data_IF_494767825918
#
_entry.id   IF_494767825918
#
_cell.length_a   1.000
_cell.length_b   1.000
_cell.length_c   1.000
_cell.angle_alpha   90.00
_cell.angle_beta   90.00
_cell.angle_gamma   90.00
#
_symmetry.space_group_name_H-M   'P 1'
#
loop_
_entity.id
_entity.type
_entity.pdbx_description
1 polymer ?
#
# COMPACT_ATOMS: atom_id res chain seq x y z
N UNK A 1 4.36 30.05 10.23
CA UNK A 1 3.38 29.89 8.62
C UNK A 1 4.12 28.18 8.75
N UNK A 2 3.17 27.20 9.87
CA UNK A 2 3.65 25.63 9.83
C UNK A 2 3.50 25.67 8.44
N UNK A 3 4.41 25.08 7.44
CA UNK A 3 4.67 24.77 6.56
C UNK A 3 3.99 23.34 6.24
N UNK A 4 2.33 23.11 6.07
CA UNK A 4 1.71 21.73 6.37
C UNK A 4 2.86 20.44 5.36
N UNK A 5 3.32 19.68 6.07
CA UNK A 5 4.35 18.71 5.58
C UNK A 5 3.10 18.07 4.53
N UNK A 6 3.39 18.45 3.24
CA UNK A 6 2.36 17.56 2.78
C UNK A 6 3.26 15.76 1.90
N UNK A 7 1.96 15.54 1.67
CA UNK A 7 2.98 13.98 0.96
C UNK A 7 1.89 13.22 -0.09
N UNK A 8 2.26 12.29 -0.75
CA UNK A 8 1.69 11.56 -2.07
C UNK A 8 1.51 10.14 -1.48
N UNK A 9 0.44 9.64 -2.13
CA UNK A 9 0.20 8.39 -1.33
C UNK A 9 0.90 7.52 -3.03
N UNK A 10 1.44 6.16 -2.66
CA UNK A 10 1.74 5.34 -4.02
C UNK A 10 1.17 4.08 -3.99
N UNK A 11 0.40 3.28 -4.73
CA UNK A 11 -0.27 2.35 -4.83
C UNK A 11 -0.02 1.48 -6.21
N UNK A 12 0.62 0.40 -6.35
CA UNK A 12 0.27 -0.28 -7.62
C UNK A 12 -0.93 -1.18 -8.41
N UNK A 13 -1.25 -1.48 -9.00
CA UNK A 13 -2.71 -1.99 -9.94
C UNK A 13 -2.56 -2.50 -11.49
N UNK A 14 -2.59 -3.52 -11.47
CA UNK A 14 -3.38 -4.18 -12.90
C UNK A 14 -5.46 -4.41 -12.87
N UNK A 15 -5.42 -4.69 -13.94
CA UNK A 15 -6.95 -4.84 -13.76
C UNK A 15 -7.49 -5.94 -13.00
N UNK A 16 -6.78 -7.08 -12.54
CA UNK A 16 -7.35 -8.14 -11.71
C UNK A 16 -7.38 -7.21 -10.14
N UNK A 17 -6.61 -6.19 -10.32
CA UNK A 17 -7.18 -5.73 -8.57
C UNK A 17 -8.17 -4.66 -8.46
N UNK A 18 -8.87 -4.16 -9.94
CA UNK A 18 -9.32 -2.68 -10.17
C UNK A 18 -10.06 -2.31 -9.56
N UNK A 19 -11.18 -3.89 -9.31
CA UNK A 19 -11.88 -3.21 -7.92
C UNK A 19 -11.69 -3.33 -6.78
N UNK A 20 -10.58 -3.58 -6.16
CA UNK A 20 -9.62 -3.06 -4.81
C UNK A 20 -9.39 -1.93 -5.11
N UNK A 21 -8.46 -1.28 -6.22
CA UNK A 21 -8.10 0.02 -6.59
C UNK A 21 -9.63 0.94 -6.73
N UNK A 22 -10.66 0.80 -7.07
CA UNK A 22 -12.39 1.35 -6.77
C UNK A 22 -12.08 1.63 -5.53
N UNK A 23 -12.67 0.54 -4.25
CA UNK A 23 -12.42 0.95 -2.95
C UNK A 23 -11.24 1.66 -2.76
N UNK A 24 -10.40 1.34 -3.19
CA UNK A 24 -9.41 2.25 -2.13
C UNK A 24 -9.27 3.81 -2.25
N UNK A 25 -9.72 3.97 -4.00
CA UNK A 25 -9.52 5.57 -4.30
C UNK A 25 -11.59 6.02 -3.38
N UNK A 26 -12.05 5.24 -3.90
CA UNK A 26 -13.38 6.15 -3.09
C UNK A 26 -13.54 6.46 -1.85
N UNK A 27 -12.74 5.43 -0.91
CA UNK A 27 -12.85 5.37 0.33
C UNK A 27 -11.91 6.35 0.92
N UNK A 28 -10.61 6.80 0.02
CA UNK A 28 -9.51 7.37 0.18
C UNK A 28 -10.23 8.81 0.48
N UNK A 29 -10.97 9.48 -0.98
CA UNK A 29 -11.05 10.44 -0.78
C UNK A 29 -12.33 10.55 -0.18
N UNK A 30 -12.84 9.58 0.04
CA UNK A 30 -14.53 9.56 1.08
C UNK A 30 -13.72 10.56 2.65
N UNK A 31 -12.54 9.80 2.93
CA UNK A 31 -12.11 9.70 4.89
C UNK A 31 -11.02 10.67 4.74
N UNK A 32 -9.97 10.97 4.13
CA UNK A 32 -8.77 11.58 3.89
C UNK A 32 -9.02 13.28 3.74
N UNK A 33 -8.44 13.91 4.49
CA UNK A 33 -8.32 15.77 4.57
C UNK A 33 -7.36 15.93 3.36
N UNK A 34 -8.22 15.93 1.91
CA UNK A 34 -7.05 16.12 1.04
C UNK A 34 -6.27 17.89 1.07
N UNK A 35 -6.21 18.44 2.23
CA UNK A 35 -5.25 19.31 2.33
C UNK A 35 -3.96 19.32 2.01
N UNK A 36 -3.65 18.11 2.45
CA UNK A 36 -2.24 17.80 3.02
C UNK A 36 -1.54 16.55 1.72
N UNK A 37 -2.83 16.36 0.83
CA UNK A 37 -2.60 14.78 0.17
C UNK A 37 -2.51 15.77 -1.03
N UNK A 38 -1.03 16.13 -1.67
CA UNK A 38 -0.61 16.65 -3.45
C UNK A 38 -1.07 15.30 -4.42
N UNK A 39 -0.69 14.27 -4.44
CA UNK A 39 -0.94 13.31 -5.61
C UNK A 39 -1.07 11.98 -4.98
N UNK A 40 -1.95 11.40 -5.94
CA UNK A 40 -2.04 9.81 -5.43
C UNK A 40 -1.63 8.81 -6.90
N UNK A 41 -0.20 8.52 -6.75
CA UNK A 41 0.36 7.95 -8.15
C UNK A 41 0.06 6.35 -7.83
N UNK A 42 -0.56 6.09 -9.55
CA UNK A 42 -0.91 4.43 -9.47
C UNK A 42 0.21 4.05 -10.04
N UNK A 43 0.96 3.11 -10.24
CA UNK A 43 1.72 2.29 -10.62
C UNK A 43 0.89 1.51 -11.29
N UNK A 44 0.32 1.48 -12.75
CA UNK A 44 0.19 1.06 -13.86
C UNK A 44 0.72 -0.39 -14.62
N UNK A 45 0.47 -1.57 -13.74
CA UNK A 45 1.21 -2.74 -14.41
C UNK A 45 0.27 -3.74 -15.18
N UNK A 46 -0.67 -3.18 -15.66
CA UNK A 46 -1.27 -3.59 -17.15
C UNK A 46 -3.10 -3.62 -16.79
N UNK A 47 -3.37 -2.15 -16.43
CA UNK A 47 -5.15 -1.67 -16.56
C UNK A 47 -5.16 -1.74 -18.34
N UNK A 48 -6.65 -1.70 -18.29
CA UNK A 48 -7.13 -0.87 -19.68
C UNK A 48 -7.53 0.17 -19.77
N UNK A 49 -7.87 0.96 -20.72
CA UNK A 49 -8.33 2.05 -21.07
C UNK A 49 -8.88 2.41 -20.32
N UNK A 50 -10.19 1.98 -20.44
CA UNK A 50 -11.68 2.19 -18.91
C UNK A 50 -11.53 2.10 -18.11
N UNK A 51 -10.18 1.51 -17.21
CA UNK A 51 -9.97 1.46 -16.03
C UNK A 51 -8.86 2.50 -15.62
N UNK A 52 -7.84 3.02 -16.56
CA UNK A 52 -7.02 4.29 -17.01
C UNK A 52 -7.71 5.69 -16.94
N UNK A 53 -9.27 5.67 -17.32
CA UNK A 53 -10.03 6.67 -17.62
C UNK A 53 -10.82 6.99 -16.10
N UNK A 54 -11.08 5.59 -15.67
CA UNK A 54 -12.11 5.67 -14.15
C UNK A 54 -10.86 6.69 -13.05
N UNK A 55 -9.56 6.38 -13.29
CA UNK A 55 -8.69 6.65 -12.12
C UNK A 55 -8.29 8.00 -12.49
N UNK A 56 -7.87 8.32 -14.16
CA UNK A 56 -7.87 9.55 -13.99
C UNK A 56 -8.93 10.83 -13.76
N UNK A 57 -10.35 10.31 -13.84
CA UNK A 57 -11.33 11.08 -13.25
C UNK A 57 -11.00 11.95 -11.95
N UNK A 58 -10.37 11.14 -11.02
CA UNK A 58 -10.27 11.70 -9.63
C UNK A 58 -8.64 12.91 -9.90
N UNK A 59 -9.05 13.93 -9.80
CA UNK A 59 -8.32 14.96 -9.80
C UNK A 59 -6.37 14.98 -9.18
N UNK A 60 -6.43 13.85 -8.27
CA UNK A 60 -5.00 13.93 -7.75
C UNK A 60 -4.60 12.77 -8.24
N UNK A 61 -5.31 12.01 -9.10
CA UNK A 61 -4.73 10.30 -9.38
C UNK A 61 -3.94 10.97 -10.39
N UNK A 62 -2.20 10.21 -10.61
CA UNK A 62 -1.49 10.25 -11.80
C UNK A 62 -0.99 8.85 -11.94
N UNK A 63 -1.20 8.02 -13.64
CA UNK A 63 -0.77 7.33 -13.50
C UNK A 63 0.61 7.16 -14.22
N UNK A 64 1.48 5.95 -13.24
CA UNK A 64 2.93 5.96 -13.84
C UNK A 64 3.04 4.98 -14.40
N UNK A 65 3.00 5.02 -15.67
CA UNK A 65 3.75 4.06 -16.71
C UNK A 65 4.69 2.91 -16.36
N UNK A 66 4.37 1.59 -16.23
CA UNK A 66 5.94 0.85 -15.49
C UNK A 66 6.61 -0.02 -16.46
N UNK A 67 6.06 -0.28 -17.56
CA UNK A 67 6.33 -1.00 -18.83
C UNK A 67 6.48 -2.45 -18.47
N UNK A 68 5.80 -2.30 -17.59
CA UNK A 68 5.77 -3.88 -17.00
C UNK A 68 3.86 -4.48 -16.98
N UNK A 69 3.53 -5.49 -17.71
CA UNK A 69 2.58 -6.06 -18.28
C UNK A 69 1.95 -7.16 -17.36
N UNK A 70 1.27 -7.19 -16.05
CA UNK A 70 0.79 -8.39 -15.84
C UNK A 70 -0.12 -8.89 -16.01
N UNK A 71 -0.84 -10.00 -16.82
CA UNK A 71 -1.97 -10.29 -16.84
C UNK A 71 -2.62 -11.29 -16.13
N UNK A 72 -3.86 -11.04 -16.02
CA UNK A 72 -4.77 -11.95 -15.19
C UNK A 72 -4.34 -12.27 -13.33
N UNK A 73 -4.53 -12.85 -12.49
CA UNK A 73 -4.43 -12.75 -11.12
C UNK A 73 -3.32 -13.60 -11.21
N UNK A 74 -2.21 -13.11 -10.26
CA UNK A 74 -0.80 -13.34 -10.20
C UNK A 74 -1.12 -13.97 -8.82
N UNK A 75 -1.27 -15.86 -8.54
CA UNK A 75 -0.67 -16.33 -7.17
C UNK A 75 0.59 -15.92 -6.82
N UNK A 76 0.26 -15.62 -5.31
CA UNK A 76 0.95 -15.14 -4.23
C UNK A 76 2.18 -15.98 -4.19
N UNK A 77 3.65 -15.87 -4.50
CA UNK A 77 5.04 -16.17 -4.66
C UNK A 77 5.43 -17.19 -6.08
N UNK A 78 4.12 -16.74 -6.76
CA UNK A 78 4.99 -16.94 -8.36
C UNK A 78 5.96 -15.74 -8.41
N UNK A 79 6.69 -15.66 -9.53
CA UNK A 79 7.75 -14.77 -9.93
C UNK A 79 7.06 -13.31 -10.18
N UNK A 80 5.78 -13.60 -10.92
CA UNK A 80 4.97 -12.31 -11.34
C UNK A 80 4.81 -11.56 -10.37
N UNK A 81 4.27 -12.61 -9.48
CA UNK A 81 4.06 -11.53 -8.09
C UNK A 81 5.24 -10.83 -7.23
N UNK A 82 6.13 -11.41 -7.34
CA UNK A 82 7.34 -11.12 -7.05
C UNK A 82 8.12 -9.75 -7.72
N UNK A 83 7.69 -10.03 -9.03
CA UNK A 83 8.16 -8.51 -9.75
C UNK A 83 6.88 -7.56 -9.56
N UNK A 84 6.00 -7.80 -9.45
CA UNK A 84 5.28 -6.65 -9.07
C UNK A 84 5.42 -6.17 -7.83
N UNK A 85 5.57 -6.57 -6.74
CA UNK A 85 5.71 -6.10 -5.89
C UNK A 85 7.05 -5.49 -5.65
N UNK A 86 8.19 -6.23 -6.37
CA UNK A 86 9.74 -5.57 -6.31
C UNK A 86 9.75 -3.96 -6.96
N UNK A 87 8.61 -3.59 -8.17
CA UNK A 87 8.46 -2.86 -9.06
C UNK A 87 8.22 -1.40 -8.00
N UNK A 88 7.11 -1.60 -7.46
CA UNK A 88 6.31 -0.84 -6.37
C UNK A 88 7.90 -0.13 -5.69
N UNK A 89 9.10 -0.80 -5.32
CA UNK A 89 10.01 0.11 -4.52
C UNK A 89 10.40 0.60 -5.82
N UNK A 90 10.63 0.58 -6.76
CA UNK A 90 11.33 1.11 -7.84
C UNK A 90 11.12 2.29 -8.58
N UNK A 91 9.33 2.46 -8.47
CA UNK A 91 8.25 3.19 -8.66
C UNK A 91 8.58 4.75 -7.30
N UNK A 92 8.89 3.77 -6.51
CA UNK A 92 8.72 4.84 -5.14
C UNK A 92 9.90 5.36 -5.40
N UNK A 93 11.05 4.82 -5.45
CA UNK A 93 12.48 5.86 -5.84
C UNK A 93 12.26 6.83 -6.86
N UNK A 94 11.93 6.48 -8.07
CA UNK A 94 11.64 7.39 -8.95
C UNK A 94 10.68 8.32 -8.59
N UNK A 95 9.83 8.43 -7.94
CA UNK A 95 8.78 9.14 -7.19
C UNK A 95 9.57 10.50 -6.04
N UNK A 96 10.46 9.54 -5.55
CA UNK A 96 10.81 10.41 -4.79
C UNK A 96 12.48 11.44 -5.30
N UNK A 97 12.83 10.89 -6.59
CA UNK A 97 13.73 11.66 -7.37
C UNK A 97 12.98 12.89 -8.08
N UNK A 98 11.55 12.52 -8.50
CA UNK A 98 11.13 13.35 -9.18
C UNK A 98 10.49 14.18 -8.91
N UNK A 99 9.82 14.34 -7.04
CA UNK A 99 8.83 15.15 -6.68
C UNK A 99 9.53 15.50 -5.10
N UNK A 100 9.20 16.90 -4.39
CA UNK A 100 9.53 17.56 -3.43
C UNK A 100 9.09 16.90 -2.27
N UNK A 101 8.44 16.25 -2.14
CA UNK A 101 7.07 15.61 -1.05
C UNK A 101 7.45 14.23 -0.52
N UNK A 102 6.85 14.23 0.36
CA UNK A 102 7.38 12.75 1.79
C UNK A 102 5.77 11.65 0.54
N UNK A 103 6.26 10.30 0.59
CA UNK A 103 5.38 9.81 0.00
C UNK A 103 5.16 8.51 1.48
N UNK A 104 3.61 7.82 0.62
CA UNK A 104 3.31 7.19 2.27
C UNK A 104 2.57 5.63 0.95
N UNK A 105 3.44 5.09 0.71
CA UNK A 105 3.21 3.44 -0.04
C UNK A 105 2.40 2.76 0.59
N UNK A 106 0.79 2.40 0.03
CA UNK A 106 0.11 1.56 0.56
C UNK A 106 -0.31 0.65 -0.49
N UNK A 107 -0.53 -0.51 0.02
CA UNK A 107 -1.32 -2.16 -1.05
C UNK A 107 -2.50 -1.23 -1.33
N UNK A 108 -2.97 -1.77 -2.48
CA UNK A 108 -4.13 -1.45 -3.65
C UNK A 108 -5.60 -2.02 -2.64
N UNK A 109 -5.13 -3.57 -1.89
CA UNK A 109 -6.28 -4.56 -1.60
C UNK A 109 -6.57 -3.03 0.07
N UNK A 110 -6.34 -2.15 0.26
CA UNK A 110 -6.84 -1.31 1.72
C UNK A 110 -8.03 -0.54 1.32
N UNK A 111 -9.04 -0.58 1.85
CA UNK A 111 -9.95 0.28 2.44
C UNK A 111 -10.14 1.68 3.69
N UNK A 112 -9.77 2.58 3.21
CA UNK A 112 -9.88 3.49 4.33
C UNK A 112 -11.21 3.61 5.01
N UNK A 113 -11.32 3.76 6.74
CA UNK A 113 -12.24 4.10 7.32
C UNK A 113 -12.16 5.40 8.19
N UNK A 114 -11.08 5.82 8.47
CA UNK A 114 -10.80 7.04 8.99
C UNK A 114 -9.26 7.64 8.28
N UNK A 115 -9.73 8.99 8.47
CA UNK A 115 -8.58 9.85 8.21
C UNK A 115 -7.35 9.40 8.92
N UNK A 116 -6.12 9.13 7.85
CA UNK A 116 -5.29 8.54 8.44
C UNK A 116 -3.84 9.47 9.17
N UNK A 117 -4.14 10.63 8.42
CA UNK A 117 -2.89 11.88 7.98
C UNK A 117 -2.57 11.93 9.95
N UNK A 118 -3.12 11.95 11.26
CA UNK A 118 -2.57 11.80 12.26
C UNK A 118 -1.89 10.77 13.01
N UNK A 119 -1.48 9.76 12.13
CA UNK A 119 -0.61 8.70 12.06
C UNK A 119 0.78 9.18 11.75
N UNK A 120 0.74 9.83 10.99
CA UNK A 120 2.22 9.85 10.07
C UNK A 120 3.08 11.07 10.71
N UNK A 121 3.82 10.70 11.25
CA UNK A 121 4.98 11.38 12.08
C UNK A 121 6.24 11.52 10.97
N UNK A 122 6.46 12.75 10.33
CA UNK A 122 7.10 13.06 9.77
C UNK A 122 8.97 13.12 10.69
N UNK A 123 8.53 13.26 11.68
CA UNK A 123 10.35 13.25 12.68
C UNK A 123 10.94 11.94 12.42
N UNK A 124 10.14 10.85 11.80
CA UNK A 124 10.39 9.60 11.32
C UNK A 124 11.74 9.71 10.05
N UNK A 125 12.70 8.80 9.19
CA UNK A 125 12.85 8.66 8.18
C UNK A 125 11.50 7.54 7.71
N UNK A 126 11.44 6.97 8.18
CA UNK A 126 10.33 6.03 7.68
C UNK A 126 9.61 5.40 8.90
N UNK A 127 8.69 5.27 8.46
CA UNK A 127 7.58 4.37 9.82
C UNK A 127 6.67 3.29 8.66
N UNK A 128 6.49 2.15 9.31
CA UNK A 128 6.48 1.00 8.89
C UNK A 128 5.19 0.46 9.49
N UNK A 129 4.24 -0.22 9.29
CA UNK A 129 3.04 -1.22 9.76
C UNK A 129 4.43 -2.30 10.54
N UNK A 130 3.77 -2.11 11.99
CA UNK A 130 4.63 -2.91 12.63
C UNK A 130 4.13 -4.23 13.33
N UNK A 131 4.38 -5.64 13.62
CA UNK A 131 3.85 -6.40 13.72
C UNK A 131 4.21 -7.20 15.64
N UNK A 132 5.31 -6.67 16.08
CA UNK A 132 5.98 -7.03 17.07
C UNK A 132 7.17 -7.72 16.91
N UNK A 133 8.23 -8.22 17.96
CA UNK A 133 9.20 -8.23 17.67
C UNK A 133 9.57 -9.94 17.93
N UNK A 134 8.22 -10.69 18.25
CA UNK A 134 8.06 -11.65 17.88
C UNK A 134 7.60 -12.52 16.46
N UNK A 135 7.53 -11.39 15.80
CA UNK A 135 6.65 -12.08 14.07
C UNK A 135 8.59 -12.42 13.40
N UNK A 136 8.45 -13.58 13.13
CA UNK A 136 10.03 -13.78 11.98
C UNK A 136 9.52 -12.44 10.87
N UNK A 137 9.15 -11.41 10.46
CA UNK A 137 9.27 -9.75 9.63
C UNK A 137 8.49 -9.43 10.32
N UNK A 138 9.12 -8.42 11.59
CA UNK A 138 8.66 -7.38 12.29
C UNK A 138 7.72 -6.29 12.04
N UNK A 139 8.41 -6.10 10.99
CA UNK A 139 8.20 -5.05 9.98
C UNK A 139 7.63 -5.23 8.44
N UNK A 140 6.36 -4.71 7.82
CA UNK A 140 5.68 -4.85 6.76
C UNK A 140 5.31 -3.89 5.62
N UNK A 141 5.55 -4.14 4.64
CA UNK A 141 5.35 -2.69 3.21
C UNK A 141 4.29 -2.77 2.71
N UNK A 142 3.18 -3.04 3.51
CA UNK A 142 1.61 -3.25 3.30
C UNK A 142 1.19 -1.31 3.48
N UNK A 143 1.97 -1.07 4.47
CA UNK A 143 2.04 0.96 4.93
C UNK A 143 3.58 1.09 4.82
N UNK A 144 3.87 2.06 4.22
CA UNK A 144 5.29 2.31 4.50
C UNK A 144 5.10 3.82 4.23
N UNK A 145 5.59 4.94 5.34
CA UNK A 145 5.89 6.29 5.22
C UNK A 145 7.35 6.54 4.96
N UNK A 146 7.39 7.28 3.84
CA UNK A 146 9.34 7.73 3.76
C UNK A 146 8.97 9.24 3.89
N UNK A 147 10.40 9.58 4.62
CA UNK A 147 9.86 11.29 4.84
C UNK A 147 11.30 11.82 4.05
N UNK A 148 10.65 12.45 2.63
CA UNK A 148 11.67 13.09 1.94
C UNK A 148 12.72 13.62 2.82
N UNK A 149 12.27 15.08 3.29
CA UNK A 149 13.34 15.79 4.26
C UNK A 149 14.36 15.34 4.88
N UNK A 150 14.56 14.05 5.01
CA UNK A 150 15.63 13.29 5.44
C UNK A 150 16.34 12.71 4.29
N UNK A 151 17.68 13.63 4.70
CA UNK A 151 18.74 12.72 3.26
C UNK A 151 18.83 11.19 3.69
N UNK A 152 18.90 10.41 4.40
CA UNK A 152 19.10 9.12 4.83
C UNK A 152 18.06 8.36 3.95
N UNK A 153 16.88 9.09 3.78
CA UNK A 153 15.46 8.32 3.07
C UNK A 153 16.17 7.92 1.77
N UNK A 154 16.87 8.52 0.86
CA UNK A 154 16.92 8.37 -0.69
C UNK A 154 18.25 6.92 -0.60
N UNK A 155 19.35 6.91 0.45
CA UNK A 155 19.98 5.48 0.72
C UNK A 155 19.00 4.61 1.46
N UNK A 156 18.21 4.86 1.84
CA UNK A 156 17.04 3.84 2.85
C UNK A 156 16.84 2.86 1.57
N UNK A 157 15.79 3.69 0.34
CA UNK A 157 15.00 3.24 -0.79
C UNK A 157 16.29 2.58 -2.03
N UNK A 158 17.33 3.15 -2.31
CA UNK A 158 18.22 2.26 -2.92
C UNK A 158 18.88 0.87 -1.80
N UNK A 159 18.81 0.95 -0.88
CA UNK A 159 19.47 -0.33 -0.36
C UNK A 159 18.08 -1.36 -0.22
N UNK A 160 17.22 -0.98 0.36
CA UNK A 160 16.29 -1.54 0.12
C UNK A 160 16.08 -2.74 -1.25
N UNK A 161 15.78 -2.06 -2.90
CA UNK A 161 15.87 -2.26 -3.61
C UNK A 161 17.02 -3.22 -3.57
N UNK A 162 18.30 -2.86 -3.37
CA UNK A 162 19.52 -4.09 -3.50
C UNK A 162 19.12 -4.91 -2.51
N UNK A 163 18.51 -5.06 -1.52
CA UNK A 163 18.22 -6.18 -0.51
C UNK A 163 17.25 -7.19 -1.11
N UNK A 164 16.26 -6.22 -1.47
CA UNK A 164 15.36 -7.06 -2.43
C UNK A 164 15.81 -7.81 -3.53
N UNK A 165 16.38 -7.47 -4.92
CA UNK A 165 17.33 -8.09 -5.66
C UNK A 165 18.40 -9.05 -4.86
N UNK A 166 18.75 -9.11 -3.89
CA UNK A 166 19.88 -10.26 -3.24
C UNK A 166 18.99 -11.37 -2.61
N UNK A 167 18.00 -11.32 -2.39
CA UNK A 167 16.97 -12.31 -1.71
C UNK A 167 16.57 -12.94 -2.21
N UNK A 168 17.08 -14.89 -2.02
CA UNK A 168 17.20 -15.88 -2.07
C UNK A 168 15.11 -16.69 -2.16
N UNK A 169 15.01 -16.17 -1.43
CA UNK A 169 13.37 -16.76 -0.40
C UNK A 169 12.37 -15.98 -0.81
N UNK A 170 11.38 -16.41 -1.06
CA UNK A 170 9.92 -15.51 -1.82
C UNK A 170 9.41 -15.73 -0.39
N UNK A 171 8.78 -14.68 0.28
CA UNK A 171 8.56 -12.95 -0.24
C UNK A 171 9.72 -12.43 0.00
N UNK A 172 10.18 -11.65 -0.64
CA UNK A 172 11.10 -10.55 -0.67
C UNK A 172 11.17 -9.24 -0.14
N UNK A 173 10.28 -8.30 -0.12
CA UNK A 173 10.47 -7.20 -0.11
C UNK A 173 9.73 -6.75 1.50
N UNK A 174 8.82 -7.42 2.06
CA UNK A 174 8.60 -7.23 3.50
C UNK A 174 10.56 -7.57 4.51
N UNK A 175 10.49 -9.44 4.24
CA UNK A 175 11.98 -9.64 4.81
C UNK A 175 12.73 -8.13 4.34
N UNK A 176 12.75 -7.85 3.34
CA UNK A 176 14.03 -7.10 3.44
C UNK A 176 13.72 -5.73 3.88
N UNK A 177 12.16 -5.30 3.87
CA UNK A 177 12.01 -4.19 4.50
C UNK A 177 12.71 -4.30 6.01
N UNK A 178 12.06 -4.89 6.70
CA UNK A 178 12.26 -5.85 8.18
C UNK A 178 13.93 -5.91 8.66
N UNK A 179 14.39 -6.68 7.89
CA UNK A 179 15.82 -6.70 8.16
C UNK A 179 16.50 -4.88 8.18
N UNK A 180 15.85 -3.88 7.08
CA UNK A 180 16.60 -2.71 7.14
C UNK A 180 16.10 -2.09 8.31
N UNK A 181 14.85 -2.11 8.70
CA UNK A 181 14.44 -1.19 9.57
C UNK A 181 15.14 -1.86 10.92
N UNK A 182 15.50 -2.89 11.14
CA UNK A 182 15.91 -3.21 12.21
C UNK A 182 17.48 -3.15 12.36
N UNK A 183 18.08 -2.70 11.67
CA UNK A 183 19.69 -2.83 11.51
C UNK A 183 20.32 -1.37 12.41
N UNK A 184 18.82 -0.21 13.06
CA UNK A 184 19.35 0.40 13.82
C UNK A 184 20.23 1.68 13.09
N UNK A 185 20.00 1.35 11.61
CA UNK A 185 20.71 2.36 11.13
C UNK A 185 19.58 3.59 10.67
N UNK A 186 18.71 3.74 10.84
CA UNK A 186 17.68 4.60 10.23
C UNK A 186 16.92 4.90 11.71
N UNK A 187 16.11 6.46 11.65
CA UNK A 187 15.10 6.41 12.69
C UNK A 187 13.69 5.78 11.89
N UNK A 188 12.86 4.84 12.63
CA UNK A 188 12.04 4.34 12.19
C UNK A 188 10.86 4.57 13.08
N UNK A 189 9.65 4.61 12.63
CA UNK A 189 8.46 4.73 13.99
C UNK A 189 8.11 3.32 13.31
N UNK A 190 7.50 3.26 14.25
CA UNK A 190 5.94 1.75 14.24
C UNK A 190 4.46 2.13 14.65
N UNK A 191 3.94 1.68 12.96
CA UNK A 191 2.42 1.92 13.14
C UNK A 191 1.95 0.59 13.45
N UNK A 192 1.48 0.51 14.67
CA UNK A 192 0.73 -0.69 14.77
C UNK A 192 -0.31 -1.76 13.99
N UNK A 193 -0.11 -2.77 13.31
CA UNK A 193 -0.71 -3.72 12.18
C UNK A 193 -2.48 -3.64 13.17
N UNK A 194 -2.87 -3.72 14.47
CA UNK A 194 -4.35 -2.50 14.65
C UNK A 194 -4.78 -1.86 13.88
N UNK A 195 -3.62 -0.33 13.86
CA UNK A 195 -4.18 0.57 13.15
C UNK A 195 -4.71 0.17 11.42
N UNK A 196 -3.63 -0.58 11.09
CA UNK A 196 -3.49 -0.89 10.01
C UNK A 196 -3.70 -2.55 9.61
N UNK A 197 -4.89 -3.03 10.09
CA UNK A 197 -5.34 -4.35 9.77
C UNK A 197 -4.88 -5.06 9.08
N UNK A 198 -3.27 -5.80 8.77
CA UNK A 198 -3.05 -6.18 7.54
C UNK A 198 -2.64 -7.47 7.93
N UNK A 199 -2.91 -8.38 9.49
CA UNK A 199 -2.70 -9.54 9.82
C UNK A 199 -4.22 -10.56 10.16
N UNK A 200 -4.07 -10.92 8.77
CA UNK A 200 -5.34 -12.00 9.03
C UNK A 200 -6.61 -11.72 9.05
N UNK A 201 -7.73 -12.61 9.42
CA UNK A 201 -9.18 -12.24 9.49
C UNK A 201 -9.21 -11.65 10.73
N UNK A 202 -10.15 -10.44 10.79
CA UNK A 202 -10.89 -9.59 11.99
C UNK A 202 -11.72 -10.17 12.96
N UNK A 203 -11.31 -10.59 13.86
CA UNK A 203 -11.87 -11.18 14.52
C UNK A 203 -12.64 -11.32 15.49
N UNK A 204 -12.20 -9.43 16.28
CA UNK A 204 -12.70 -8.78 17.12
C UNK A 204 -13.06 -7.02 16.63
N UNK A 205 -14.10 -6.62 17.73
CA UNK A 205 -14.82 -5.31 17.27
C UNK A 205 -13.65 -4.58 17.66
N UNK A 206 -12.38 -4.37 18.26
CA UNK A 206 -11.59 -3.56 18.31
C UNK A 206 -10.88 -3.63 16.64
N UNK A 207 -11.06 -3.74 16.16
CA UNK A 207 -10.34 -3.87 14.69
C UNK A 207 -11.39 -2.39 13.79
N UNK A 208 -12.63 -2.52 15.01
CA UNK A 208 -13.74 -0.91 14.17
C UNK A 208 -12.48 0.37 14.47
N UNK A 209 -11.72 0.32 15.28
CA UNK A 209 -10.60 1.36 15.74
C UNK A 209 -9.51 1.64 14.36
N UNK A 210 -9.54 0.33 14.21
CA UNK A 210 -8.71 0.63 12.75
C UNK A 210 -8.67 1.63 11.51
N UNK A 211 -7.61 2.60 11.53
CA UNK A 211 -7.88 3.43 10.14
C UNK A 211 -7.99 3.00 8.99
N UNK A 212 -7.45 1.75 8.69
CA UNK A 212 -7.40 1.49 7.11
C UNK A 212 -7.64 -0.58 7.24
N UNK A 213 -8.49 -1.26 6.50
CA UNK A 213 -8.37 -2.42 6.33
C UNK A 213 -7.28 -2.84 5.38
N UNK A 214 -6.77 -4.08 5.40
CA UNK A 214 -5.69 -4.73 4.52
C UNK A 214 -6.58 -5.41 4.34
N UNK A 215 -7.23 -6.07 2.72
CA UNK A 215 -8.14 -7.44 2.41
C UNK A 215 -6.98 -8.75 2.23
N UNK A 216 -5.70 -8.41 2.89
CA UNK A 216 -4.65 -9.23 2.97
C UNK A 216 -5.66 -11.11 2.62
N UNK A 217 -5.15 -11.46 1.86
CA UNK A 217 -5.51 -12.83 1.67
C UNK A 217 -7.28 -13.11 1.08
N UNK A 218 -7.63 -12.09 1.05
CA UNK A 218 -8.80 -12.25 0.35
C UNK A 218 -8.89 -12.44 -0.95
N UNK A 219 -8.39 -13.88 -1.29
CA UNK A 219 -8.88 -14.34 -2.89
C UNK A 219 -9.68 -14.61 -3.06
N UNK A 220 -10.30 -14.79 -4.13
CA UNK A 220 -11.79 -15.48 -4.66
C UNK A 220 -10.82 -17.20 -4.08
N UNK A 221 -11.74 -18.30 -3.95
CA UNK A 221 -11.10 -19.75 -4.38
C UNK A 221 -10.63 -19.83 -5.59
N UNK A 222 -9.40 -20.10 -6.30
CA UNK A 222 -9.21 -20.25 -7.66
C UNK A 222 -10.49 -21.14 -8.65
N UNK A 223 -11.06 -21.68 -7.88
CA UNK A 223 -12.26 -22.70 -8.88
C UNK A 223 -13.78 -21.27 -8.82
N UNK A 224 -13.77 -20.44 -8.09
CA UNK A 224 -15.46 -19.33 -8.57
C UNK A 224 -14.71 -18.30 -9.37
N UNK A 225 -14.91 -18.08 -10.69
CA UNK A 225 -14.18 -16.47 -11.15
C UNK A 225 -15.03 -15.16 -10.60
N UNK A 226 -16.28 -15.76 -10.06
CA UNK A 226 -17.33 -14.64 -9.58
C UNK A 226 -17.57 -14.36 -8.55
N UNK A 227 -16.47 -14.86 -7.45
CA UNK A 227 -16.58 -14.44 -6.18
C UNK A 227 -15.33 -13.60 -5.69
N UNK A 228 -15.00 -12.20 -5.80
CA UNK A 228 -13.91 -11.70 -6.42
C UNK A 228 -13.92 -10.50 -5.12
N UNK A 229 -14.75 -10.91 -4.15
CA UNK A 229 -14.79 -10.39 -2.66
C UNK A 229 -14.86 -11.71 -2.12
N UNK A 230 -13.78 -12.45 -1.11
CA UNK A 230 -14.02 -13.25 -0.22
C UNK A 230 -15.42 -13.23 1.08
N UNK A 231 -15.85 -14.05 1.20
CA UNK A 231 -16.70 -14.39 2.12
C UNK A 231 -16.55 -13.53 3.46
N UNK A 232 -15.56 -13.91 3.52
CA UNK A 232 -15.02 -13.30 4.51
C UNK A 232 -14.99 -11.28 4.66
N UNK A 233 -15.03 -10.93 3.68
CA UNK A 233 -15.26 -9.42 3.77
C UNK A 233 -16.48 -9.12 4.32
N UNK A 234 -17.90 -10.16 4.02
CA UNK A 234 -19.27 -9.81 4.42
C UNK A 234 -19.24 -10.06 5.64
N UNK A 235 -18.56 -11.36 6.39
CA UNK A 235 -18.78 -12.04 7.54
C UNK A 235 -17.81 -11.07 8.55
N UNK A 236 -17.00 -10.47 8.33
CA UNK A 236 -16.45 -9.14 8.92
C UNK A 236 -17.18 -7.94 9.10
N UNK A 237 -18.44 -7.88 8.68
CA UNK A 237 -18.82 -6.69 8.93
C UNK A 237 -19.11 -5.80 7.65
N UNK A 238 -17.67 -5.17 6.52
CA UNK A 238 -17.36 -4.40 6.41
C UNK A 238 -18.31 -4.43 5.02
N UNK A 239 -18.96 -5.53 4.13
CA UNK A 239 -19.40 -6.26 2.94
C UNK A 239 -20.63 -4.86 2.71
N UNK A 240 -21.26 -4.27 3.18
CA UNK A 240 -22.12 -2.70 2.93
C UNK A 240 -21.10 -2.00 2.43
N UNK A 241 -20.16 -1.22 3.48
CA UNK A 241 -19.14 -0.62 2.89
C UNK A 241 -18.33 -0.52 1.58
N UNK A 242 -17.67 -2.36 1.46
CA UNK A 242 -17.38 -2.39 -0.39
C UNK A 242 -18.12 -2.48 -1.07
N UNK A 243 -19.49 -2.57 -0.73
CA UNK A 243 -20.23 -2.35 -1.83
C UNK A 243 -20.66 -0.97 -2.34
N UNK A 244 -20.67 0.11 -1.11
CA UNK A 244 -20.97 1.26 -1.48
C UNK A 244 -19.87 1.94 -2.06
N UNK A 245 -18.19 1.80 -1.80
CA UNK A 245 -17.18 1.85 -2.70
C UNK A 245 -17.45 1.15 -4.22
N UNK A 246 -17.80 0.14 -4.60
CA UNK A 246 -17.44 -0.76 -6.01
C UNK A 246 -18.40 0.10 -6.61
N UNK A 247 -19.34 0.88 -6.02
CA UNK A 247 -21.24 0.96 -6.89
C UNK A 247 -21.11 2.37 -7.19
N UNK A 248 -19.90 3.31 -7.04
CA UNK A 248 -19.95 4.62 -7.23
C UNK A 248 -19.17 4.75 -8.65
#
# INVERSE_FOLDING_TARGET
>A
VETLNKYSILTILNSSYFKFGKIFLNSLFEKLYTSKLDYVFVADTGLSQKERDYLQSFSKVILIETGHKTEGYVKTWDSNWVDNVSLKTKVLQKILDTYEHSVVMIDADCMFLKDFTDIIDFNYDIQATYRGESHKTPYVASFLSINKNNKETKGFVEKWISEIESWESVPKESPALSKMCSSGNYNVGKISDKVISATGPITDIEEWDSYIVHFKSSRPPQDTPEQEFDYRTYERGYGKLVDRYLNV
#
